data_IF_284978275315
#
_entry.id   IF_284978275315
#
_cell.length_a   1.000
_cell.length_b   1.000
_cell.length_c   1.000
_cell.angle_alpha   90.00
_cell.angle_beta   90.00
_cell.angle_gamma   90.00
#
_symmetry.space_group_name_H-M   'P 1'
#
loop_
_entity.id
_entity.type
_entity.pdbx_description
1 polymer ?
#
# COMPACT_ATOMS: atom_id res chain seq x y z
N UNK A 1 -17.54 5.84 5.14
CA UNK A 1 -18.96 6.40 5.40
C UNK A 1 -19.26 5.88 6.77
N UNK A 2 -19.92 4.53 6.93
CA UNK A 2 -20.56 4.09 8.10
C UNK A 2 -18.80 4.17 9.09
N UNK A 3 -18.25 3.83 9.05
CA UNK A 3 -17.48 3.34 10.03
C UNK A 3 -17.07 4.74 10.77
N UNK A 4 -17.54 5.57 10.14
CA UNK A 4 -17.05 7.50 10.56
C UNK A 4 -18.55 7.84 11.26
N UNK A 5 -19.64 7.31 11.13
CA UNK A 5 -20.87 7.66 11.50
C UNK A 5 -21.42 6.77 13.00
N UNK A 6 -20.40 5.63 12.69
CA UNK A 6 -20.79 4.32 14.45
C UNK A 6 -19.65 5.23 15.03
N UNK A 7 -18.38 5.94 14.15
CA UNK A 7 -17.37 5.94 16.13
C UNK A 7 -17.83 7.21 16.36
N UNK A 8 -18.81 8.37 15.57
CA UNK A 8 -19.42 9.62 16.01
C UNK A 8 -20.53 9.03 17.14
N UNK A 9 -21.47 8.28 16.58
CA UNK A 9 -22.38 7.89 17.38
C UNK A 9 -22.10 7.25 18.59
N UNK A 10 -20.92 6.11 18.77
CA UNK A 10 -20.28 5.37 20.01
C UNK A 10 -19.96 6.39 21.04
N UNK A 11 -18.95 7.41 20.30
CA UNK A 11 -18.08 8.28 21.05
C UNK A 11 -18.22 8.66 22.51
N UNK A 12 -19.45 8.60 23.27
CA UNK A 12 -19.19 9.31 24.33
C UNK A 12 -19.99 7.69 24.93
N UNK A 13 -19.83 6.70 24.80
CA UNK A 13 -19.78 5.66 25.70
C UNK A 13 -18.17 4.58 25.55
N UNK A 14 -17.32 5.74 24.98
CA UNK A 14 -16.21 5.31 24.64
C UNK A 14 -15.72 4.34 24.11
N UNK A 15 -16.26 3.64 23.10
CA UNK A 15 -16.37 2.77 22.39
C UNK A 15 -15.99 3.71 21.20
N UNK A 16 -14.30 2.80 20.65
CA UNK A 16 -13.90 3.00 19.19
C UNK A 16 -13.93 2.15 18.10
N UNK A 17 -14.40 3.12 16.81
CA UNK A 17 -14.84 2.25 15.88
C UNK A 17 -13.86 2.63 14.50
N UNK A 18 -13.09 1.64 13.72
CA UNK A 18 -12.42 1.66 12.90
C UNK A 18 -11.98 0.58 11.95
N UNK A 19 -11.88 1.17 10.83
CA UNK A 19 -12.19 -0.11 9.45
C UNK A 19 -10.77 -0.08 9.31
N UNK A 20 -10.31 -2.06 9.00
CA UNK A 20 -9.50 -2.24 8.43
C UNK A 20 -9.43 -2.38 7.02
N UNK A 21 -8.64 -1.81 6.14
CA UNK A 21 -8.62 -2.36 4.63
C UNK A 21 -7.72 -3.10 4.23
N UNK A 22 -7.78 -4.40 4.01
CA UNK A 22 -6.87 -5.21 3.51
C UNK A 22 -6.43 -5.42 2.19
N UNK A 23 -5.20 -6.03 2.22
CA UNK A 23 -4.90 -5.87 0.75
C UNK A 23 -5.20 -7.19 -0.23
N UNK A 24 -3.96 -7.71 -0.73
CA UNK A 24 -3.93 -9.19 -1.02
C UNK A 24 -3.56 -9.41 -0.18
N UNK A 25 -4.45 -10.70 0.76
CA UNK A 25 -3.91 -11.65 1.33
C UNK A 25 -3.90 -13.15 1.16
N UNK A 26 -2.91 -14.02 1.52
CA UNK A 26 -2.79 -15.67 1.50
C UNK A 26 -3.88 -16.11 2.57
N UNK A 27 -5.33 -16.23 1.88
CA UNK A 27 -6.93 -16.49 2.60
C UNK A 27 -6.79 -17.61 1.91
N UNK A 28 -7.70 -19.10 2.36
CA UNK A 28 -8.49 -19.74 1.82
C UNK A 28 -9.26 -19.24 0.55
N UNK A 29 -10.30 -17.95 0.50
CA UNK A 29 -10.90 -17.86 -0.39
C UNK A 29 -9.93 -17.09 -1.85
N UNK A 30 -8.95 -16.54 -1.18
CA UNK A 30 -8.28 -16.46 -2.69
C UNK A 30 -7.84 -17.81 -3.63
N UNK A 31 -6.52 -18.24 -2.14
CA UNK A 31 -6.76 -19.78 -2.75
C UNK A 31 -7.78 -20.63 -3.99
N UNK A 32 -8.93 -20.73 -3.25
CA UNK A 32 -9.57 -20.97 -3.87
C UNK A 32 -10.26 -20.19 -5.75
N UNK A 33 -9.96 -19.01 -5.52
CA UNK A 33 -10.12 -18.10 -6.78
C UNK A 33 -9.41 -17.74 -7.74
N UNK A 34 -7.50 -17.94 -6.82
CA UNK A 34 -6.96 -17.58 -7.94
C UNK A 34 -6.00 -19.28 -8.14
N UNK A 35 -5.71 -19.77 -9.83
CA UNK A 35 -4.35 -20.49 -9.65
C UNK A 35 -2.86 -20.12 -9.27
N UNK A 36 -2.47 -21.30 -8.53
CA UNK A 36 -0.95 -20.92 -8.28
C UNK A 36 0.08 -20.49 -9.20
N UNK A 37 -0.09 -20.80 -10.75
CA UNK A 37 0.83 -21.27 -11.67
C UNK A 37 1.04 -19.78 -12.45
N UNK A 38 2.19 -19.77 -13.33
CA UNK A 38 3.02 -18.17 -13.75
C UNK A 38 2.17 -17.55 -14.62
N UNK A 39 0.31 -17.61 -14.61
CA UNK A 39 -0.53 -17.06 -15.41
C UNK A 39 -0.93 -15.79 -15.16
N UNK A 40 -1.07 -14.58 -16.16
CA UNK A 40 -1.67 -13.04 -15.20
C UNK A 40 -2.78 -13.70 -14.39
N UNK A 41 -3.03 -13.12 -13.17
CA UNK A 41 -3.82 -13.02 -12.27
C UNK A 41 -3.60 -14.33 -11.21
N UNK A 42 -2.09 -14.56 -10.98
CA UNK A 42 -2.01 -15.84 -10.07
C UNK A 42 -0.88 -15.11 -8.47
N UNK A 43 -1.39 -15.65 -7.83
CA UNK A 43 -0.16 -15.18 -6.50
C UNK A 43 0.88 -15.07 -6.36
N UNK A 44 1.99 -15.38 -7.60
CA UNK A 44 2.95 -14.79 -7.64
C UNK A 44 3.47 -13.79 -8.54
N UNK A 45 2.15 -12.97 -9.60
CA UNK A 45 1.84 -12.10 -10.46
C UNK A 45 1.74 -10.60 -9.01
N UNK A 46 0.63 -11.23 -8.26
CA UNK A 46 -0.14 -10.81 -7.36
C UNK A 46 1.00 -9.93 -6.14
N UNK A 47 1.97 -10.98 -5.86
CA UNK A 47 3.01 -10.77 -4.94
C UNK A 47 4.35 -9.57 -5.70
N UNK A 48 4.21 -9.91 -6.63
CA UNK A 48 5.27 -8.57 -7.50
C UNK A 48 4.64 -7.21 -7.46
N UNK A 49 3.30 -7.20 -7.78
CA UNK A 49 2.15 -5.90 -7.62
C UNK A 49 2.30 -5.52 -5.89
N UNK A 50 2.29 -6.32 -5.16
CA UNK A 50 2.64 -5.30 -3.71
C UNK A 50 4.22 -4.53 -3.58
N UNK A 51 4.16 -3.89 -2.90
CA UNK A 51 5.35 -3.00 -2.91
C UNK A 51 6.18 -3.58 -2.12
N UNK A 52 5.78 -4.24 -0.66
CA UNK A 52 6.90 -5.04 -0.05
C UNK A 52 6.97 -5.96 -0.68
N UNK A 53 6.88 -7.13 -1.94
CA UNK A 53 7.17 -7.96 -2.88
C UNK A 53 6.60 -9.26 -2.40
N UNK A 54 5.25 -9.42 -1.06
CA UNK A 54 5.53 -10.55 -0.57
C UNK A 54 3.69 -10.38 -0.80
N UNK A 55 2.65 -11.27 -0.40
CA UNK A 55 1.10 -11.34 -0.29
C UNK A 55 1.55 -11.41 1.27
N UNK A 56 0.07 -11.00 2.16
CA UNK A 56 0.01 -10.44 3.16
C UNK A 56 -0.59 -12.15 3.75
N UNK A 57 -0.17 -12.15 4.87
CA UNK A 57 -0.85 -13.13 5.66
C UNK A 57 -2.23 -12.98 6.65
N UNK A 58 -3.02 -13.59 7.13
CA UNK A 58 -4.32 -13.46 8.23
C UNK A 58 -3.70 -13.00 9.26
N UNK A 59 -2.06 -13.09 9.44
CA UNK A 59 -1.60 -12.59 10.90
C UNK A 59 -1.13 -11.14 11.05
N UNK A 60 -0.72 -10.64 9.96
CA UNK A 60 -0.86 -9.49 9.55
C UNK A 60 -2.15 -8.65 9.75
N UNK A 61 -3.14 -9.19 9.26
CA UNK A 61 -4.27 -8.18 9.69
C UNK A 61 -4.72 -8.76 11.20
N UNK A 62 -4.70 -9.62 11.24
CA UNK A 62 -4.95 -9.79 13.27
C UNK A 62 -3.89 -9.01 14.04
N UNK A 63 -2.68 -8.79 13.69
CA UNK A 63 -1.66 -7.85 14.57
C UNK A 63 -1.88 -6.94 14.70
N UNK A 64 -2.70 -5.99 13.22
CA UNK A 64 -3.24 -5.04 13.03
C UNK A 64 -4.83 -4.39 14.20
N UNK A 65 -5.30 -5.68 13.77
CA UNK A 65 -6.77 -5.79 14.63
C UNK A 65 -6.59 -6.02 16.20
N UNK A 66 -5.69 -6.51 16.46
CA UNK A 66 -5.25 -6.52 17.91
C UNK A 66 -4.71 -5.16 18.49
N UNK A 67 -3.49 -4.32 17.31
CA UNK A 67 -3.57 -3.02 18.21
C UNK A 67 -4.24 -2.22 18.28
N UNK A 68 -5.69 -2.44 17.34
CA UNK A 68 -6.41 -1.90 17.36
C UNK A 68 -7.47 -1.45 18.62
N UNK A 69 -7.21 -3.18 19.12
CA UNK A 69 -8.30 -3.49 20.77
C UNK A 69 -7.53 -3.15 21.76
N UNK A 70 -6.01 -2.79 21.80
CA UNK A 70 -5.30 -2.35 22.69
C UNK A 70 -5.74 -1.20 23.28
N UNK A 71 -5.01 -0.85 24.62
CA UNK A 71 -4.86 0.08 24.79
C UNK A 71 -4.49 1.73 24.40
N UNK A 72 -3.05 0.99 23.44
CA UNK A 72 -2.27 1.86 22.71
C UNK A 72 -2.99 2.50 21.54
N UNK A 73 -3.79 2.21 21.03
CA UNK A 73 -5.45 2.61 20.02
C UNK A 73 -6.26 3.42 20.87
N UNK A 74 -6.42 3.69 22.11
CA UNK A 74 -7.29 4.39 22.55
C UNK A 74 -8.04 5.47 22.06
N UNK A 75 -7.10 6.48 21.21
CA UNK A 75 -7.43 7.72 20.72
C UNK A 75 -8.04 7.70 19.25
N UNK A 76 -7.64 6.27 18.48
CA UNK A 76 -7.62 6.24 17.26
C UNK A 76 -9.21 5.78 17.08
N UNK A 77 -10.15 6.44 16.84
CA UNK A 77 -11.54 6.25 16.06
C UNK A 77 -11.94 7.00 14.98
N UNK A 78 -12.67 6.26 14.01
CA UNK A 78 -13.29 6.50 12.87
C UNK A 78 -12.51 6.61 11.18
N UNK A 79 -10.92 5.82 11.63
CA UNK A 79 -10.02 5.86 11.24
C UNK A 79 -10.11 4.03 9.94
N UNK A 80 -9.48 4.77 8.74
CA UNK A 80 -8.89 3.27 7.78
C UNK A 80 -7.94 2.82 7.42
N UNK A 81 -7.44 1.92 8.32
CA UNK A 81 -6.28 1.49 8.32
C UNK A 81 -5.87 0.20 7.10
N UNK A 82 -4.92 0.82 6.17
CA UNK A 82 -4.46 0.28 5.03
C UNK A 82 -3.79 -1.12 5.14
N UNK A 83 -3.83 -2.25 5.67
CA UNK A 83 -3.11 -3.60 6.05
C UNK A 83 -2.58 -4.02 4.83
N UNK A 84 -2.36 -3.40 3.47
CA UNK A 84 -2.46 -4.31 1.76
C UNK A 84 -1.07 -4.16 1.62
N UNK A 85 0.60 -3.90 2.37
CA UNK A 85 1.79 -3.91 1.89
C UNK A 85 2.17 -3.09 0.98
N UNK A 86 1.30 -1.77 0.93
CA UNK A 86 1.47 -0.87 -0.45
C UNK A 86 0.58 -1.09 -1.35
N UNK A 87 -0.26 -1.89 -1.46
CA UNK A 87 -0.85 -2.51 -3.09
C UNK A 87 -1.94 -1.43 -3.07
N UNK A 88 -2.64 -0.87 -2.61
CA UNK A 88 -3.78 0.39 -2.48
C UNK A 88 -2.68 1.64 -1.99
N UNK A 89 -1.57 1.95 -2.00
CA UNK A 89 -0.88 3.50 -2.35
C UNK A 89 -1.74 4.53 -3.54
N UNK A 90 -2.58 5.23 -3.01
CA UNK A 90 -2.88 6.52 -3.71
C UNK A 90 -1.45 7.19 -3.95
N UNK A 91 -0.67 6.79 -4.53
CA UNK A 91 0.15 7.58 -5.16
C UNK A 91 0.87 7.00 -6.40
N UNK A 92 0.55 7.52 -7.23
CA UNK A 92 0.66 6.73 -8.47
C UNK A 92 2.94 6.90 -8.31
N UNK A 93 2.88 5.28 -8.12
CA UNK A 93 4.30 4.96 -8.84
C UNK A 93 4.48 4.74 -10.12
N UNK A 94 4.52 6.39 -11.06
CA UNK A 94 5.08 6.85 -11.97
C UNK A 94 6.73 6.43 -11.83
N UNK A 95 7.21 4.80 -11.20
CA UNK A 95 8.20 4.39 -11.52
C UNK A 95 8.80 3.96 -12.37
N UNK A 96 8.58 3.97 -13.96
CA UNK A 96 8.43 3.06 -15.05
C UNK A 96 8.82 3.35 -16.13
N UNK A 97 8.85 4.95 -16.59
CA UNK A 97 9.16 5.32 -18.19
C UNK A 97 10.06 6.87 -17.91
N UNK A 98 11.20 6.54 -17.58
CA UNK A 98 12.40 7.94 -17.78
C UNK A 98 13.50 6.99 -18.02
N UNK A 99 14.13 5.82 -18.18
CA UNK A 99 15.10 5.03 -19.20
C UNK A 99 15.11 4.48 -20.78
N UNK A 100 14.09 4.57 -21.29
CA UNK A 100 13.20 3.90 -22.86
C UNK A 100 13.91 5.14 -23.53
N UNK A 101 14.47 6.27 -23.10
CA UNK A 101 14.50 7.17 -24.39
C UNK A 101 16.08 7.79 -24.42
N UNK A 102 16.78 7.50 -23.82
CA UNK A 102 18.52 8.00 -23.58
C UNK A 102 19.13 7.06 -24.39
N UNK A 103 18.41 6.24 -25.95
CA UNK A 103 19.34 5.71 -26.61
C UNK A 103 19.86 6.82 -28.27
N UNK A 104 19.68 8.42 -28.07
CA UNK A 104 20.70 9.16 -28.65
C UNK A 104 20.93 10.01 -28.34
N UNK A 105 22.61 10.12 -28.74
CA UNK A 105 24.15 10.28 -27.98
C UNK A 105 24.13 11.97 -28.42
N UNK A 106 23.22 12.48 -28.47
CA UNK A 106 23.48 13.70 -28.68
C UNK A 106 23.37 14.81 -27.37
N UNK A 107 22.57 14.33 -26.14
CA UNK A 107 21.94 15.15 -25.15
C UNK A 107 23.41 15.06 -23.91
N UNK A 108 24.17 14.13 -23.59
CA UNK A 108 25.45 14.42 -22.60
C UNK A 108 26.19 15.46 -22.21
N UNK A 109 26.16 16.70 -23.52
CA UNK A 109 26.75 17.90 -23.11
C UNK A 109 25.41 18.74 -22.44
N UNK A 110 24.39 18.85 -22.84
CA UNK A 110 24.15 20.04 -22.24
C UNK A 110 23.62 19.13 -20.92
N UNK A 111 23.00 17.99 -20.47
CA UNK A 111 23.23 17.73 -18.77
C UNK A 111 24.48 18.49 -17.96
N UNK A 112 25.77 17.96 -18.54
CA UNK A 112 26.77 18.42 -17.70
C UNK A 112 26.86 19.95 -17.67
N UNK A 113 25.96 20.55 -18.17
CA UNK A 113 26.59 22.40 -18.33
C UNK A 113 24.28 22.44 -17.28
N UNK A 114 24.08 22.31 -17.28
CA UNK A 114 22.98 22.21 -16.30
C UNK A 114 22.87 22.08 -14.57
N UNK A 115 23.91 20.51 -14.36
CA UNK A 115 24.89 20.52 -12.93
C UNK A 115 25.41 21.16 -12.64
N UNK A 116 26.49 21.79 -13.25
CA UNK A 116 26.90 23.44 -12.66
C UNK A 116 26.26 24.19 -12.46
N UNK A 117 25.46 24.66 -13.13
CA UNK A 117 24.82 25.88 -12.38
C UNK A 117 23.81 25.58 -11.17
N UNK A 118 23.57 24.45 -10.62
CA UNK A 118 22.85 24.08 -9.72
C UNK A 118 23.70 23.70 -8.59
N UNK A 119 24.93 23.70 -8.35
CA UNK A 119 26.01 23.68 -6.66
C UNK A 119 25.86 25.09 -6.71
N UNK A 120 26.09 25.92 -7.27
CA UNK A 120 26.72 27.28 -7.36
C UNK A 120 25.44 28.55 -6.77
N UNK A 121 24.47 27.89 -6.37
CA UNK A 121 23.39 29.17 -5.54
C UNK A 121 22.91 28.30 -4.08
#
# INVERSE_FOLDING_TARGET
GFTKAMARELASLKITVNCVAPGVIDAPMLAAATPRSAAPGSMDTLAQAVPLGRLGTPEDIAGAVSFLLSEQASYITGATIDVNGGYRMAWAVAVRRLTSGCASARSARKCRAWHRRACDR
#
